data_IF_973063717802
#
_entry.id   IF_973063717802
#
_cell.length_a   1.000
_cell.length_b   1.000
_cell.length_c   1.000
_cell.angle_alpha   90.00
_cell.angle_beta   90.00
_cell.angle_gamma   90.00
#
_symmetry.space_group_name_H-M   'P 1'
#
loop_
_entity.id
_entity.type
_entity.pdbx_description
1 polymer ?
#
# COMPACT_ATOMS: atom_id res chain seq x y z
N UNK A 1 -1.83 2.23 -6.66
CA UNK A 1 -2.31 2.47 -5.36
C UNK A 1 -1.40 1.04 -4.46
N UNK A 2 -0.77 1.68 -3.44
CA UNK A 2 0.16 0.56 -2.68
C UNK A 2 0.71 1.09 -1.45
N UNK A 3 0.68 0.02 -0.33
CA UNK A 3 1.25 0.08 0.66
C UNK A 3 2.41 -1.01 1.29
N UNK A 4 2.96 -0.56 2.55
CA UNK A 4 4.44 -1.02 2.80
C UNK A 4 3.73 -1.51 4.20
N UNK A 5 3.70 -2.90 4.74
CA UNK A 5 3.39 -3.25 6.08
C UNK A 5 4.44 -3.00 7.05
N UNK A 6 4.25 -2.89 8.05
CA UNK A 6 5.36 -2.39 9.04
C UNK A 6 6.12 -3.22 9.35
N UNK A 7 5.85 -4.09 9.89
CA UNK A 7 6.29 -5.18 10.77
C UNK A 7 7.58 -6.13 9.77
N UNK A 8 6.98 -6.48 8.60
CA UNK A 8 8.26 -6.89 7.90
C UNK A 8 8.34 -6.64 6.56
N UNK A 9 7.97 -5.14 6.16
CA UNK A 9 8.24 -4.15 5.29
C UNK A 9 7.68 -4.90 3.61
N UNK A 10 6.80 -6.19 4.15
CA UNK A 10 5.89 -6.60 2.67
C UNK A 10 5.43 -5.87 2.05
N UNK A 11 5.42 -5.53 0.93
CA UNK A 11 5.01 -4.64 -0.15
C UNK A 11 3.32 -5.22 -0.45
N UNK A 12 2.75 -4.29 -1.36
CA UNK A 12 1.17 -4.72 -1.76
C UNK A 12 1.08 -3.25 -2.76
N UNK A 13 1.43 -3.47 -3.82
CA UNK A 13 0.75 -2.45 -5.29
C UNK A 13 -0.14 -3.35 -5.89
N UNK A 14 -1.06 -2.78 -6.13
CA UNK A 14 -2.14 -2.53 -7.43
C UNK A 14 -2.01 -1.94 -8.14
N UNK A 15 -1.79 -1.70 -9.73
CA UNK A 15 -2.26 -0.95 -10.92
C UNK A 15 -3.62 -0.68 -11.16
N UNK A 16 -3.98 0.62 -10.84
CA UNK A 16 -4.98 0.92 -11.43
C UNK A 16 -5.35 1.91 -12.61
N UNK A 17 -6.84 1.83 -13.33
CA UNK A 17 -6.63 2.38 -14.28
C UNK A 17 -7.12 4.22 -14.57
N UNK A 18 -8.19 3.98 -12.96
CA UNK A 18 -8.52 5.05 -12.32
C UNK A 18 -8.38 5.38 -11.03
N UNK A 19 -8.16 6.63 -10.58
CA UNK A 19 -7.63 6.86 -9.47
C UNK A 19 -9.13 7.05 -8.49
N UNK A 20 -10.51 6.47 -8.14
CA UNK A 20 -11.60 7.18 -7.63
C UNK A 20 -11.78 6.23 -6.36
N UNK A 21 -12.75 6.52 -5.51
CA UNK A 21 -12.98 5.88 -4.31
C UNK A 21 -13.68 4.32 -4.32
N UNK A 22 -14.23 3.77 -5.27
CA UNK A 22 -14.50 2.86 -6.06
C UNK A 22 -13.64 1.62 -6.35
N UNK A 23 -12.51 2.25 -6.85
CA UNK A 23 -11.40 1.88 -7.34
C UNK A 23 -10.33 1.68 -5.60
N UNK A 24 -10.39 2.70 -4.88
CA UNK A 24 -9.76 2.13 -3.83
C UNK A 24 -10.32 1.28 -2.71
N UNK A 25 -12.03 0.92 -3.24
CA UNK A 25 -12.21 -0.29 -2.27
C UNK A 25 -12.00 -1.21 -2.87
N UNK A 26 -11.98 -1.42 -3.97
CA UNK A 26 -11.91 -2.57 -4.49
C UNK A 26 -10.03 -3.37 -4.37
N UNK A 27 -9.54 -2.39 -4.08
CA UNK A 27 -7.80 -2.31 -3.63
C UNK A 27 -7.76 -2.94 -2.72
N UNK A 28 -8.86 -2.20 -1.49
CA UNK A 28 -8.87 -2.49 0.14
C UNK A 28 -9.14 -3.72 -0.26
N UNK A 29 -10.49 -4.60 -0.69
CA UNK A 29 -10.96 -5.49 -0.60
C UNK A 29 -9.74 -6.71 -1.09
N UNK A 30 -8.99 -6.62 -2.11
CA UNK A 30 -8.07 -7.19 -2.85
C UNK A 30 -7.01 -7.70 -1.58
N UNK A 31 -6.44 -6.50 -1.11
CA UNK A 31 -5.34 -6.19 -0.27
C UNK A 31 -5.86 -7.54 1.59
N UNK A 32 -7.28 -6.66 1.96
CA UNK A 32 -8.25 -7.77 2.89
C UNK A 32 -8.01 -9.30 2.60
N UNK A 33 -8.45 -9.27 0.73
CA UNK A 33 -8.01 -11.26 0.42
C UNK A 33 -7.18 -12.10 0.63
N UNK A 34 -5.60 -10.84 0.30
CA UNK A 34 -4.39 -11.61 0.28
C UNK A 34 -3.80 -11.93 1.80
N UNK A 35 -4.32 -10.68 2.63
CA UNK A 35 -4.38 -11.08 4.27
C UNK A 35 -5.11 -12.04 4.90
N UNK A 36 -6.39 -12.74 4.55
CA UNK A 36 -7.03 -13.71 4.62
C UNK A 36 -6.57 -15.01 4.04
N UNK A 37 -5.57 -14.77 2.82
CA UNK A 37 -5.34 -15.81 2.18
C UNK A 37 -3.89 -16.12 2.79
N UNK A 38 -2.98 -15.26 3.61
CA UNK A 38 -1.73 -15.14 4.62
C UNK A 38 -2.26 -16.17 5.84
N UNK A 39 -3.17 -16.03 6.37
CA UNK A 39 -3.79 -16.62 7.67
C UNK A 39 -4.06 -17.92 7.13
N UNK A 40 -4.27 -18.28 6.14
CA UNK A 40 -5.13 -19.86 5.79
C UNK A 40 -4.02 -20.45 5.49
N UNK A 41 -2.65 -19.87 5.01
CA UNK A 41 -1.06 -20.05 4.55
C UNK A 41 -0.99 -20.63 5.84
N UNK A 42 -0.65 -19.75 6.61
CA UNK A 42 -0.23 -20.19 8.45
C UNK A 42 -0.84 -21.43 9.28
N UNK A 43 -1.92 -21.79 8.37
CA UNK A 43 -2.90 -23.19 8.75
C UNK A 43 -3.80 -22.84 9.69
N UNK A 44 -4.26 -21.84 9.48
CA UNK A 44 -5.73 -21.31 10.57
C UNK A 44 -6.86 -21.27 9.17
N UNK A 45 -7.76 -21.62 10.05
CA UNK A 45 -9.78 -21.91 8.91
C UNK A 45 -9.63 -20.36 8.46
N UNK A 46 -9.98 -20.47 7.53
CA UNK A 46 -10.62 -19.12 7.02
C UNK A 46 -12.10 -18.64 7.72
N UNK A 47 -12.75 -19.20 7.97
CA UNK A 47 -14.14 -19.00 8.92
C UNK A 47 -13.64 -18.68 9.86
N UNK A 48 -12.93 -19.26 10.79
CA UNK A 48 -11.83 -18.19 12.12
C UNK A 48 -11.40 -16.68 11.95
N UNK A 49 -10.97 -16.49 10.92
CA UNK A 49 -10.74 -15.07 10.37
C UNK A 49 -11.29 -13.56 11.28
N UNK A 50 -12.47 -13.72 11.15
CA UNK A 50 -13.32 -12.73 11.68
C UNK A 50 -13.57 -12.61 13.07
N UNK A 51 -13.23 -13.36 13.86
CA UNK A 51 -13.17 -13.47 15.17
C UNK A 51 -11.69 -13.71 15.88
N UNK A 52 -11.11 -14.82 15.37
CA UNK A 52 -9.86 -15.43 15.76
C UNK A 52 -8.29 -14.09 15.34
N UNK A 53 -8.96 -13.91 13.44
CA UNK A 53 -7.94 -13.30 13.29
C UNK A 53 -7.66 -11.60 13.71
N UNK A 54 -6.07 -11.16 13.24
CA UNK A 54 -5.46 -10.36 13.45
C UNK A 54 -6.53 -8.92 13.38
N UNK A 55 -6.23 -7.44 13.79
CA UNK A 55 -6.89 -6.50 13.58
C UNK A 55 -5.49 -5.72 12.70
N UNK A 56 -6.22 -5.04 11.74
CA UNK A 56 -5.14 -4.55 10.40
C UNK A 56 -5.71 -2.98 10.46
N UNK A 57 -4.44 -2.46 10.66
CA UNK A 57 -4.68 -0.88 10.70
C UNK A 57 -4.14 -0.63 9.60
N UNK A 58 -5.26 0.15 8.37
CA UNK A 58 -4.37 0.56 7.25
C UNK A 58 -4.53 2.36 7.46
N UNK A 59 -3.24 2.84 7.75
CA UNK A 59 -2.33 3.92 7.37
C UNK A 59 -2.44 4.66 5.89
N UNK A 60 -3.63 5.67 6.12
CA UNK A 60 -4.07 6.50 4.70
C UNK A 60 -3.94 8.00 4.75
N UNK A 61 -2.87 8.73 3.51
CA UNK A 61 -2.97 9.67 3.51
C UNK A 61 -4.37 10.37 3.55
N UNK A 62 -4.28 12.11 3.26
CA UNK A 62 -5.57 12.61 3.36
C UNK A 62 -6.49 12.73 1.94
N UNK A 63 -5.96 12.11 0.92
CA UNK A 63 -6.80 12.09 -0.66
C UNK A 63 -8.18 11.69 -0.10
N UNK A 64 -9.30 12.68 -1.05
CA UNK A 64 -10.30 13.00 -0.55
C UNK A 64 -10.82 11.59 -1.00
N UNK A 65 -10.50 10.50 -1.75
CA UNK A 65 -11.24 9.20 -1.98
C UNK A 65 -10.82 8.33 -1.26
N UNK A 66 -10.06 8.48 -0.48
CA UNK A 66 -10.23 7.49 1.43
C UNK A 66 -11.45 7.83 1.86
N UNK A 67 -11.56 9.06 1.77
CA UNK A 67 -12.23 9.63 2.97
C UNK A 67 -13.93 9.16 2.57
N UNK A 68 -14.22 9.20 1.53
CA UNK A 68 -15.65 8.90 0.79
C UNK A 68 -16.62 8.06 1.75
N UNK A 69 -17.89 8.55 2.56
CA UNK A 69 -18.30 8.31 3.75
C UNK A 69 -19.14 6.39 3.16
N UNK A 70 -19.78 6.55 1.88
CA UNK A 70 -20.05 5.44 1.73
C UNK A 70 -19.12 4.03 1.31
N UNK A 71 -17.49 4.71 0.84
CA UNK A 71 -17.01 3.36 1.36
C UNK A 71 -16.18 2.94 1.97
N UNK A 72 -15.82 4.45 3.17
CA UNK A 72 -16.02 4.25 4.12
C UNK A 72 -16.74 3.09 4.92
N UNK A 73 -17.85 3.22 4.71
CA UNK A 73 -19.09 2.29 5.32
C UNK A 73 -18.98 1.03 5.15
N UNK A 74 -18.96 0.59 3.69
CA UNK A 74 -18.87 -0.49 3.06
C UNK A 74 -17.41 -0.97 3.68
N UNK A 75 -16.08 -0.56 3.45
CA UNK A 75 -14.99 -1.37 4.48
C UNK A 75 -15.24 -1.59 5.61
N UNK A 76 -15.90 -0.71 6.61
CA UNK A 76 -16.17 -1.37 7.72
C UNK A 76 -17.13 -2.42 8.30
N UNK A 77 -18.45 -2.42 7.03
CA UNK A 77 -18.80 -3.54 7.41
C UNK A 77 -18.65 -5.12 6.89
N UNK A 78 -17.90 -4.98 5.45
CA UNK A 78 -17.30 -6.40 4.66
C UNK A 78 -16.04 -6.88 5.07
N UNK A 79 -15.20 -5.54 5.97
CA UNK A 79 -13.92 -5.90 6.57
C UNK A 79 -13.75 -5.39 7.91
N UNK A 80 -14.84 -6.43 9.01
CA UNK A 80 -14.45 -5.70 10.28
C UNK A 80 -13.37 -5.83 10.98
N UNK A 81 -12.07 -6.52 10.59
CA UNK A 81 -10.67 -6.41 10.84
C UNK A 81 -9.72 -5.58 10.72
N UNK A 82 -10.39 -4.62 9.59
CA UNK A 82 -10.25 -3.51 9.00
C UNK A 82 -10.15 -2.69 9.58
N UNK A 83 -9.30 -1.37 10.24
CA UNK A 83 -9.40 -0.40 10.99
C UNK A 83 -8.51 0.98 9.70
N UNK A 84 -9.32 1.88 9.53
CA UNK A 84 -8.89 3.36 8.51
C UNK A 84 -8.64 4.32 9.94
N UNK A 85 -7.12 4.31 9.41
CA UNK A 85 -6.27 5.58 10.30
C UNK A 85 -5.99 6.16 9.10
N UNK A 86 -5.82 8.05 9.65
CA UNK A 86 -4.85 8.90 8.87
C UNK A 86 -4.19 9.96 9.26
N UNK A 87 -2.81 9.96 8.25
CA UNK A 87 -1.71 10.43 8.78
C UNK A 87 -2.36 12.31 8.91
N UNK A 88 -1.53 12.99 9.53
CA UNK A 88 -1.58 14.38 9.70
C UNK A 88 -1.37 14.34 8.47
N UNK A 89 -2.38 15.79 8.23
CA UNK A 89 -2.20 16.66 6.63
C UNK A 89 -0.37 16.96 6.34
N UNK A 90 0.00 16.89 5.51
CA UNK A 90 0.99 17.23 4.73
C UNK A 90 2.31 16.45 5.05
N UNK A 91 2.35 15.50 6.12
CA UNK A 91 3.20 14.65 6.63
C UNK A 91 3.83 13.12 5.48
N UNK A 92 4.29 13.44 4.03
CA UNK A 92 4.76 12.30 3.62
C UNK A 92 5.57 11.87 4.26
N UNK A 93 6.92 12.35 5.49
CA UNK A 93 7.70 11.72 5.68
C UNK A 93 7.00 10.35 6.64
N UNK A 94 5.95 10.38 6.95
CA UNK A 94 5.38 9.16 8.40
C UNK A 94 5.01 8.23 7.25
N UNK A 95 4.66 8.56 5.76
CA UNK A 95 3.89 7.31 4.94
C UNK A 95 5.47 6.97 4.24
N UNK A 96 6.10 5.30 4.87
CA UNK A 96 6.99 4.69 4.80
C UNK A 96 6.59 4.47 2.77
N UNK A 97 5.51 4.05 2.37
CA UNK A 97 5.35 3.63 1.00
C UNK A 97 6.31 4.59 0.11
N UNK A 98 6.21 6.11 0.93
CA UNK A 98 7.03 7.02 -0.47
C UNK A 98 8.35 6.54 -0.32
N UNK A 99 9.49 5.83 0.38
CA UNK A 99 10.52 5.74 -0.10
C UNK A 99 10.64 4.57 -0.96
N UNK A 100 9.47 3.92 -0.93
CA UNK A 100 9.77 2.65 -2.37
C UNK A 100 9.37 3.19 -3.35
N UNK A 101 8.60 4.60 -3.19
CA UNK A 101 7.90 5.40 -4.52
C UNK A 101 9.45 5.74 -4.84
N UNK A 102 10.06 6.58 -4.02
CA UNK A 102 11.28 6.94 -4.33
C UNK A 102 12.44 6.24 -5.04
N UNK A 103 12.52 5.52 -4.49
CA UNK A 103 13.34 4.59 -5.30
C UNK A 103 13.39 3.53 -6.55
N UNK A 104 11.59 3.48 -6.21
CA UNK A 104 11.52 2.88 -7.73
C UNK A 104 11.91 3.95 -9.13
N UNK A 105 11.05 5.09 -8.43
CA UNK A 105 11.34 6.29 -9.54
C UNK A 105 13.03 6.80 -10.08
N UNK A 106 13.29 6.77 -9.00
CA UNK A 106 15.34 6.83 -8.98
C UNK A 106 15.84 5.45 -10.26
N UNK A 107 15.26 4.18 -9.91
CA UNK A 107 15.73 3.29 -10.91
C UNK A 107 15.14 3.60 -12.33
N UNK A 108 13.78 3.94 -12.17
CA UNK A 108 13.76 3.96 -13.76
C UNK A 108 13.87 5.54 -14.42
N UNK A 109 14.58 6.61 -13.58
CA UNK A 109 14.81 7.62 -13.85
C UNK A 109 15.86 7.39 -15.05
N UNK A 110 15.91 7.92 -16.34
CA UNK A 110 16.58 7.81 -17.55
C UNK A 110 15.81 6.71 -18.45
N UNK A 111 15.43 5.86 -18.37
CA UNK A 111 14.86 4.75 -19.21
C UNK A 111 13.70 5.06 -19.92
N UNK A 112 13.60 4.32 -21.28
CA UNK A 112 12.49 4.80 -22.36
C UNK A 112 11.81 3.12 -22.34
N UNK A 113 10.45 3.07 -22.14
CA UNK A 113 9.51 2.89 -22.81
C UNK A 113 8.63 2.18 -23.77
N UNK A 114 8.57 1.05 -24.09
CA UNK A 114 7.80 0.86 -25.54
C UNK A 114 6.64 1.24 -25.58
N UNK A 115 6.10 0.77 -24.29
CA UNK A 115 4.64 0.83 -23.79
C UNK A 115 4.58 0.68 -22.79
N UNK A 116 3.35 1.58 -22.17
CA UNK A 116 2.51 1.74 -20.68
C UNK A 116 2.70 0.23 -19.92
N UNK A 117 2.57 -0.91 -20.85
CA UNK A 117 2.29 -2.08 -20.01
C UNK A 117 3.90 -2.70 -19.93
N UNK A 118 4.61 -2.68 -20.65
CA UNK A 118 6.32 -2.73 -20.73
C UNK A 118 6.04 -2.31 -18.86
N UNK A 119 6.11 -0.62 -18.95
CA UNK A 119 6.32 -0.07 -18.20
C UNK A 119 5.58 -0.78 -16.22
N UNK A 120 4.47 -0.96 -17.17
CA UNK A 120 3.87 -1.59 -15.41
C UNK A 120 3.92 -3.22 -15.00
N UNK A 121 4.47 -3.87 -16.28
CA UNK A 121 5.31 -5.06 -16.31
C UNK A 121 6.73 -4.99 -15.17
N UNK A 122 7.55 -4.21 -15.31
CA UNK A 122 8.50 -3.92 -15.08
C UNK A 122 8.21 -3.50 -13.45
N UNK A 123 7.49 -2.08 -12.85
CA UNK A 123 6.54 -1.88 -11.90
C UNK A 123 6.87 -3.08 -11.13
N UNK A 124 5.97 -3.67 -11.39
CA UNK A 124 5.37 -5.03 -11.13
C UNK A 124 6.51 -6.07 -10.09
N UNK A 125 7.76 -6.29 -10.99
CA UNK A 125 8.68 -7.07 -10.59
C UNK A 125 9.29 -6.26 -9.90
N UNK A 126 9.67 -4.95 -9.84
CA UNK A 126 9.97 -3.80 -8.94
C UNK A 126 9.77 -4.07 -7.26
N UNK A 127 8.12 -3.74 -7.45
CA UNK A 127 7.49 -3.20 -6.74
C UNK A 127 6.99 -4.52 -5.56
N UNK A 128 6.50 -5.59 -6.37
CA UNK A 128 6.00 -6.91 -5.57
C UNK A 128 6.54 -7.91 -5.88
N UNK A 129 7.59 -8.30 -6.48
CA UNK A 129 8.17 -9.66 -6.68
C UNK A 129 9.77 -9.46 -6.32
N UNK A 130 10.20 -8.30 -5.55
CA UNK A 130 11.34 -7.90 -4.79
C UNK A 130 12.31 -7.67 -5.61
N UNK A 131 12.39 -7.30 -7.05
CA UNK A 131 12.99 -6.46 -7.75
C UNK A 131 13.62 -5.36 -7.50
N UNK A 132 13.01 -4.49 -6.68
CA UNK A 132 13.86 -3.45 -5.91
C UNK A 132 14.41 -3.46 -4.68
N UNK A 133 15.43 -3.37 -4.36
CA UNK A 133 15.90 -3.13 -3.14
C UNK A 133 15.87 -2.06 -2.50
N UNK A 134 15.53 -1.92 -1.44
CA UNK A 134 15.20 -0.72 -0.37
C UNK A 134 16.10 -0.62 0.61
N UNK A 135 16.66 0.72 0.57
CA UNK A 135 17.95 1.31 1.75
C UNK A 135 16.70 2.17 2.64
N UNK A 136 16.48 1.02 3.83
CA UNK A 136 15.42 1.81 4.70
C UNK A 136 15.67 2.34 5.84
N UNK A 137 16.91 2.71 5.99
CA UNK A 137 17.97 3.71 6.56
C UNK A 137 18.32 4.81 5.83
N UNK A 138 17.72 5.17 4.38
CA UNK A 138 17.59 6.57 3.99
C UNK A 138 17.26 7.80 4.19
N UNK A 139 17.32 8.74 4.55
CA UNK A 139 16.86 10.23 5.02
C UNK A 139 16.14 10.19 3.27
N UNK A 140 14.74 10.57 3.23
CA UNK A 140 14.23 11.45 2.36
C UNK A 140 14.21 12.99 2.23
N UNK A 141 13.93 13.75 1.32
CA UNK A 141 13.97 15.12 1.38
C UNK A 141 13.08 15.34 1.43
N UNK A 142 12.27 16.25 2.24
CA UNK A 142 10.85 16.73 2.52
C UNK A 142 11.06 18.45 2.64
N UNK A 143 10.31 18.91 1.96
CA UNK A 143 10.73 20.89 1.59
C UNK A 143 11.64 21.35 2.01
N UNK A 144 13.22 20.59 1.65
CA UNK A 144 14.73 20.94 2.27
C UNK A 144 15.28 20.40 3.04
N UNK A 145 14.15 19.20 4.24
CA UNK A 145 15.14 19.20 5.49
C UNK A 145 15.08 17.47 5.03
N UNK A 146 16.23 16.94 5.53
CA UNK A 146 16.60 15.64 5.86
C UNK A 146 15.72 14.29 6.59
N UNK A 147 14.34 13.93 6.18
CA UNK A 147 13.89 12.98 7.64
C UNK A 147 14.12 12.03 6.96
N UNK A 148 14.40 11.16 8.06
CA UNK A 148 14.36 9.40 7.97
C UNK A 148 12.96 8.92 7.83
N UNK A 149 13.25 8.08 6.72
CA UNK A 149 12.35 7.07 6.34
C UNK A 149 12.40 6.52 7.61
N UNK A 150 11.07 6.55 8.45
CA UNK A 150 10.18 5.87 9.76
C UNK A 150 9.57 4.41 9.24
#
# INVERSE_FOLDING_TARGET
MGGVRYSDKKRFVEFIKKGNSETFYEVVKVFYTEIIKEWVEAGNKEEDFREKGPKIVLILDNASIHKKTDVVGKIAENMPNLILEYLPAYSPDLNIIELVWHSAKEFIAHRLFKSVEELESLLHQLLNEGGLIIKWDRKLKNKGNSVNAI
#
